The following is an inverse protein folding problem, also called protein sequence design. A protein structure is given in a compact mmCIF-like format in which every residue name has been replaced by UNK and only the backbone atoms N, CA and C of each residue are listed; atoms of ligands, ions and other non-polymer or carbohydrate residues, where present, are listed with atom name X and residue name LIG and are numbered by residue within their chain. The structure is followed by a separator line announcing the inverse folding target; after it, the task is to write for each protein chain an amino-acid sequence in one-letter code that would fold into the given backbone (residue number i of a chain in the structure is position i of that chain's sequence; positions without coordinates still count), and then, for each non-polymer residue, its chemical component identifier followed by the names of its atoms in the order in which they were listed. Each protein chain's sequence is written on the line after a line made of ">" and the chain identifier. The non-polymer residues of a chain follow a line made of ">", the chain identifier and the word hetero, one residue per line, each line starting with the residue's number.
data_IF_887276830242
#
_entry.id   IF_887276830242
#
_cell.length_a   1.000
_cell.length_b   1.000
_cell.length_c   1.000
_cell.angle_alpha   90.00
_cell.angle_beta   90.00
_cell.angle_gamma   90.00
#
_symmetry.space_group_name_H-M   'P 1'
#
loop_
_entity.id
_entity.type
_entity.pdbx_description
1 polymer ?
#
# COMPACT_ATOMS: atom_id res chain seq x y z
N UNK A 1 -30.44 8.13 -30.57
CA UNK A 1 -30.02 7.68 -29.31
C UNK A 1 -29.65 8.89 -28.35
N UNK A 2 -30.52 9.45 -27.53
CA UNK A 2 -30.20 10.90 -26.63
C UNK A 2 -28.83 10.18 -25.73
N UNK A 3 -27.87 10.71 -25.76
CA UNK A 3 -26.52 10.80 -25.28
C UNK A 3 -27.11 11.61 -24.34
N UNK A 4 -27.69 11.00 -22.36
CA UNK A 4 -28.35 11.90 -21.45
C UNK A 4 -26.58 12.48 -20.80
N UNK A 5 -26.86 14.06 -21.13
CA UNK A 5 -25.65 14.74 -20.84
C UNK A 5 -26.49 14.80 -19.33
N UNK A 6 -25.80 13.97 -18.42
CA UNK A 6 -25.58 14.30 -16.59
C UNK A 6 -24.75 15.29 -16.66
N UNK A 7 -24.28 15.66 -15.68
CA UNK A 7 -23.55 16.80 -15.34
C UNK A 7 -22.63 16.13 -14.51
N UNK A 8 -21.64 15.27 -14.94
CA UNK A 8 -20.45 14.86 -14.39
C UNK A 8 -20.21 15.64 -13.23
N UNK A 9 -20.68 15.31 -11.74
CA UNK A 9 -19.83 15.98 -10.82
C UNK A 9 -18.60 14.82 -10.24
N UNK A 10 -17.98 15.66 -9.49
CA UNK A 10 -16.91 15.34 -8.86
C UNK A 10 -17.09 13.78 -8.20
N UNK A 11 -17.93 13.53 -8.03
CA UNK A 11 -18.41 12.24 -7.38
C UNK A 11 -18.38 10.91 -8.28
N UNK A 12 -19.26 11.57 -9.64
CA UNK A 12 -19.34 10.54 -10.49
C UNK A 12 -18.26 10.23 -11.33
N UNK A 13 -17.49 11.52 -11.56
CA UNK A 13 -15.93 11.06 -12.06
C UNK A 13 -15.61 10.00 -11.40
N UNK A 14 -15.23 10.15 -9.78
CA UNK A 14 -14.40 9.43 -9.05
C UNK A 14 -14.86 8.17 -9.08
N UNK A 15 -16.22 7.66 -9.09
CA UNK A 15 -16.63 6.17 -9.28
C UNK A 15 -16.14 5.74 -10.60
N UNK A 16 -16.55 6.52 -11.75
CA UNK A 16 -15.69 5.98 -13.06
C UNK A 16 -14.45 5.51 -13.00
N UNK A 17 -13.65 6.60 -11.97
CA UNK A 17 -12.09 6.40 -12.53
C UNK A 17 -12.19 5.28 -11.63
N UNK A 18 -12.56 4.55 -10.38
CA UNK A 18 -12.24 3.50 -9.77
C UNK A 18 -12.65 2.54 -9.83
N UNK A 19 -14.47 2.17 -11.22
CA UNK A 19 -14.49 1.83 -11.82
C UNK A 19 -13.80 1.53 -13.31
N UNK A 20 -13.00 2.10 -13.59
CA UNK A 20 -12.27 1.98 -14.68
C UNK A 20 -10.88 1.23 -13.83
N UNK A 21 -10.73 1.31 -13.25
CA UNK A 21 -9.31 1.28 -12.13
C UNK A 21 -9.17 0.01 -11.88
N UNK A 22 -10.39 -0.71 -11.83
CA UNK A 22 -10.95 -2.05 -10.78
C UNK A 22 -10.94 -2.90 -12.23
N UNK A 23 -11.64 -2.40 -13.34
CA UNK A 23 -11.42 -3.39 -14.64
C UNK A 23 -10.28 -3.74 -15.42
N UNK A 24 -8.95 -2.92 -15.01
CA UNK A 24 -7.68 -2.34 -15.59
C UNK A 24 -7.79 -1.62 -16.92
N UNK A 25 -8.62 -0.72 -16.98
CA UNK A 25 -8.90 0.27 -17.99
C UNK A 25 -8.38 1.55 -17.71
N UNK A 26 -6.77 1.40 -17.31
CA UNK A 26 -6.14 2.32 -16.53
C UNK A 26 -6.32 3.63 -17.76
N UNK A 27 -5.93 3.87 -18.60
CA UNK A 27 -5.91 4.81 -20.07
C UNK A 27 -7.03 5.55 -19.51
N UNK A 28 -8.30 5.14 -19.90
CA UNK A 28 -9.63 5.57 -20.20
C UNK A 28 -9.44 6.27 -18.35
N UNK A 29 -9.35 5.95 -17.07
CA UNK A 29 -9.45 6.11 -15.97
C UNK A 29 -8.39 7.52 -16.01
N UNK A 30 -7.25 7.64 -16.20
CA UNK A 30 -6.56 8.50 -16.75
C UNK A 30 -6.66 9.86 -17.26
N UNK A 31 -7.41 9.22 -18.89
CA UNK A 31 -7.89 10.75 -19.60
C UNK A 31 -9.17 11.20 -18.61
N UNK A 32 -10.03 10.32 -17.83
CA UNK A 32 -10.93 10.96 -17.31
C UNK A 32 -10.44 12.19 -15.87
N UNK A 33 -9.76 11.52 -15.59
CA UNK A 33 -8.64 12.48 -14.24
C UNK A 33 -8.37 13.83 -14.85
N UNK A 34 -7.66 13.69 -15.98
CA UNK A 34 -6.74 14.62 -16.92
C UNK A 34 -7.75 15.61 -17.40
N UNK A 35 -9.04 14.73 -17.67
CA UNK A 35 -10.29 16.21 -18.30
C UNK A 35 -11.31 16.94 -16.86
N UNK A 36 -10.87 16.53 -15.93
CA UNK A 36 -11.58 17.13 -14.80
C UNK A 36 -11.69 18.46 -14.57
N UNK A 37 -10.02 19.02 -14.87
CA UNK A 37 -9.92 20.61 -14.81
C UNK A 37 -10.60 21.34 -15.35
N UNK A 38 -10.34 20.83 -17.18
CA UNK A 38 -11.36 21.12 -18.09
C UNK A 38 -12.99 21.77 -18.14
N UNK A 39 -12.84 20.76 -17.27
CA UNK A 39 -14.54 20.78 -16.56
C UNK A 39 -15.36 21.64 -15.33
N UNK A 40 -14.02 22.24 -15.01
CA UNK A 40 -14.11 23.10 -13.59
C UNK A 40 -14.55 22.01 -12.41
N UNK A 41 -14.19 20.78 -12.41
CA UNK A 41 -13.73 19.70 -11.32
C UNK A 41 -13.00 19.81 -11.08
N UNK A 42 -12.50 19.45 -9.38
CA UNK A 42 -11.24 19.11 -9.25
C UNK A 42 -11.01 17.95 -8.48
N UNK A 43 -9.53 17.24 -9.39
CA UNK A 43 -9.79 15.84 -8.63
C UNK A 43 -9.34 15.92 -7.31
N UNK A 44 -9.85 14.69 -6.38
CA UNK A 44 -9.42 14.40 -5.06
C UNK A 44 -8.41 13.72 -4.98
N UNK A 45 -8.11 13.30 -3.61
CA UNK A 45 -6.82 12.27 -3.28
C UNK A 45 -7.66 10.92 -3.24
N UNK A 46 -8.90 10.57 -3.66
CA UNK A 46 -9.66 9.51 -3.91
C UNK A 46 -9.47 8.90 -5.07
N UNK A 47 -9.40 9.87 -6.35
CA UNK A 47 -9.31 10.10 -7.74
C UNK A 47 -8.15 9.02 -8.12
N UNK A 48 -7.11 10.18 -7.19
CA UNK A 48 -5.28 9.81 -7.30
C UNK A 48 -5.01 7.75 -6.71
N UNK A 49 -5.99 8.07 -5.78
CA UNK A 49 -5.63 6.80 -5.16
C UNK A 49 -5.76 5.07 -5.83
N UNK A 50 -7.69 5.69 -6.24
CA UNK A 50 -7.67 4.65 -7.39
C UNK A 50 -6.99 4.32 -8.56
N UNK A 51 -6.75 5.26 -9.27
CA UNK A 51 -5.82 5.18 -10.47
C UNK A 51 -4.07 4.88 -10.35
N UNK A 52 -3.63 5.17 -8.70
CA UNK A 52 -2.05 4.47 -8.50
C UNK A 52 -1.81 3.12 -7.96
N UNK A 53 -3.43 2.56 -7.49
CA UNK A 53 -3.60 1.49 -7.41
C UNK A 53 -3.94 0.57 -8.32
N UNK A 54 -4.88 1.21 -9.74
CA UNK A 54 -5.18 0.43 -11.27
C UNK A 54 -3.54 0.45 -11.43
N UNK A 55 -2.42 1.38 -11.62
CA UNK A 55 -1.17 1.09 -12.03
C UNK A 55 -0.43 -0.03 -10.94
N UNK A 56 -0.13 0.19 -9.89
CA UNK A 56 0.30 -0.90 -9.04
C UNK A 56 -0.07 -2.44 -9.45
N UNK A 57 -1.51 -2.72 -9.31
CA UNK A 57 -2.08 -4.36 -9.74
C UNK A 57 -1.32 -4.34 -11.39
N UNK A 58 -1.54 -3.58 -12.41
CA UNK A 58 -0.62 -3.76 -13.37
C UNK A 58 0.74 -3.86 -13.36
N UNK A 59 1.49 -3.79 -12.62
CA UNK A 59 3.05 -4.02 -12.71
C UNK A 59 3.68 -2.38 -13.13
N UNK A 60 2.76 -1.59 -13.00
CA UNK A 60 3.27 -0.45 -14.09
C UNK A 60 3.50 0.60 -12.92
N UNK A 61 4.30 0.28 -11.96
CA UNK A 61 5.02 1.14 -10.59
C UNK A 61 5.75 2.48 -11.20
N UNK A 62 5.92 2.63 -11.99
CA UNK A 62 6.73 4.20 -12.28
C UNK A 62 5.80 5.24 -12.68
N UNK A 63 4.39 4.25 -13.20
CA UNK A 63 3.60 5.53 -13.75
C UNK A 63 2.19 5.47 -12.45
N UNK A 64 2.27 4.74 -11.57
CA UNK A 64 2.13 4.78 -9.99
C UNK A 64 2.90 5.84 -9.29
N UNK A 65 4.07 6.10 -9.09
CA UNK A 65 4.84 6.95 -8.46
C UNK A 65 5.25 7.88 -9.28
N UNK A 66 5.00 8.55 -10.47
CA UNK A 66 4.65 9.37 -11.03
C UNK A 66 3.04 10.51 -10.34
N UNK A 67 2.18 9.81 -10.28
CA UNK A 67 1.33 10.02 -9.88
C UNK A 67 1.09 10.37 -8.30
N UNK A 68 1.88 9.25 -7.49
CA UNK A 68 2.00 10.15 -6.43
C UNK A 68 2.66 10.88 -6.19
N UNK A 69 3.95 11.57 -6.82
CA UNK A 69 5.08 12.69 -6.68
C UNK A 69 3.79 13.64 -7.22
N UNK A 70 2.84 13.33 -7.54
CA UNK A 70 2.02 14.74 -8.66
C UNK A 70 1.23 15.59 -7.14
N UNK A 71 0.26 14.23 -6.31
CA UNK A 71 -0.46 14.84 -5.68
C UNK A 71 0.12 15.64 -4.57
N UNK A 72 1.24 16.30 -4.19
CA UNK A 72 1.44 17.68 -3.48
C UNK A 72 1.35 18.60 -4.56
N UNK A 73 1.61 18.61 -5.84
CA UNK A 73 1.71 19.28 -6.28
C UNK A 73 0.07 20.17 -6.91
N UNK A 74 -0.57 19.26 -6.54
CA UNK A 74 -2.37 19.88 -6.86
C UNK A 74 -2.47 20.43 -5.16
N UNK A 75 -1.80 20.54 -4.75
CA UNK A 75 -2.46 21.14 -3.33
C UNK A 75 -3.21 20.13 -2.74
N UNK A 76 -3.02 18.76 -2.66
CA UNK A 76 -3.73 17.66 -2.06
C UNK A 76 -2.53 17.36 -1.22
N UNK A 77 -2.86 16.69 0.15
CA UNK A 77 -2.14 15.88 1.07
C UNK A 77 -2.22 14.29 1.17
N UNK A 78 -1.05 13.78 1.68
CA UNK A 78 -1.29 11.94 1.76
C UNK A 78 -2.08 11.88 2.60
N UNK A 79 -2.03 10.78 2.40
CA UNK A 79 -2.89 9.90 3.76
C UNK A 79 -2.73 8.53 3.67
N UNK A 80 -3.10 7.51 4.90
CA UNK A 80 -3.00 6.00 5.07
C UNK A 80 -3.01 5.64 3.94
N UNK A 81 -3.69 5.87 3.14
CA UNK A 81 -4.32 4.87 2.06
C UNK A 81 -3.64 4.70 0.89
N UNK A 82 -3.35 6.24 0.48
CA UNK A 82 -2.33 6.42 -0.87
C UNK A 82 -0.81 6.09 -0.40
N UNK A 83 -0.33 6.26 0.71
CA UNK A 83 1.11 5.34 1.00
C UNK A 83 0.84 3.95 1.34
N UNK A 84 -0.29 3.37 2.02
CA UNK A 84 -0.49 2.18 1.81
C UNK A 84 -0.05 1.06 0.36
N UNK A 85 -1.27 2.00 -0.39
CA UNK A 85 -1.09 1.57 -1.98
C UNK A 85 0.24 1.79 -2.78
N UNK A 86 0.96 2.39 -1.96
CA UNK A 86 2.14 3.13 -2.84
C UNK A 86 3.40 1.50 -2.54
N UNK A 87 3.71 1.73 -1.31
CA UNK A 87 4.38 0.48 -0.22
C UNK A 87 3.65 -0.99 -0.81
N UNK A 88 2.68 -1.19 -1.03
CA UNK A 88 2.34 -2.48 -2.01
C UNK A 88 2.66 -2.41 -2.77
N UNK A 89 1.98 -1.49 -3.79
CA UNK A 89 2.94 -1.47 -5.01
C UNK A 89 4.40 -1.42 -5.34
N UNK A 90 5.46 -0.98 -4.52
CA UNK A 90 6.59 -0.87 -4.80
C UNK A 90 7.35 -2.50 -4.41
N UNK A 91 6.45 -2.63 -2.82
CA UNK A 91 7.14 -4.03 -2.21
C UNK A 91 6.66 -5.17 -3.53
N UNK A 92 5.48 -5.34 -4.00
CA UNK A 92 5.16 -6.27 -4.92
C UNK A 92 5.97 -6.27 -6.23
N UNK A 93 7.12 -5.18 -6.43
CA UNK A 93 7.41 -5.02 -7.58
C UNK A 93 8.90 -5.34 -7.62
N UNK A 94 9.41 -5.67 -6.01
CA UNK A 94 10.57 -6.05 -5.51
C UNK A 94 11.32 -4.42 -5.34
N UNK A 95 11.01 -3.37 -5.65
CA UNK A 95 11.50 -2.29 -5.24
C UNK A 95 11.31 -1.60 -3.47
N UNK A 96 12.09 -2.74 -2.54
CA UNK A 96 11.86 -2.43 -1.20
C UNK A 96 12.98 -1.23 -0.55
N UNK A 97 14.31 -1.04 -1.07
CA UNK A 97 14.57 0.07 -0.41
C UNK A 97 13.91 1.34 -0.60
N UNK A 98 12.81 1.48 -1.56
CA UNK A 98 11.96 2.40 -1.65
C UNK A 98 10.56 2.49 -1.02
N UNK A 99 10.14 1.31 -1.00
CA UNK A 99 9.11 0.81 0.39
C UNK A 99 9.68 1.49 1.65
N UNK A 100 10.92 0.97 2.05
CA UNK A 100 11.59 1.68 3.27
C UNK A 100 11.72 2.94 3.51
N UNK A 101 12.04 3.73 2.54
CA UNK A 101 12.23 5.21 2.48
C UNK A 101 10.69 5.69 2.35
N UNK A 102 9.28 5.57 1.68
CA UNK A 102 8.41 5.84 1.43
C UNK A 102 8.14 5.43 3.20
N UNK A 103 8.35 4.20 3.53
CA UNK A 103 7.70 4.50 5.25
C UNK A 103 8.16 5.39 6.36
N UNK A 104 9.51 5.71 6.10
CA UNK A 104 9.94 6.28 6.94
C UNK A 104 9.71 7.98 6.32
N UNK A 105 9.47 8.43 5.27
CA UNK A 105 8.90 9.49 5.03
C UNK A 105 7.29 9.50 5.52
N UNK A 106 6.37 8.31 5.51
CA UNK A 106 5.16 7.89 5.89
C UNK A 106 5.05 8.86 7.59
N UNK A 107 6.04 8.17 8.32
CA UNK A 107 6.15 8.72 9.48
C UNK A 107 6.65 10.27 9.91
N UNK A 108 7.50 10.32 8.91
CA UNK A 108 7.82 11.92 9.46
C UNK A 108 6.54 12.93 8.92
N UNK A 109 5.92 12.39 7.94
CA UNK A 109 4.81 13.61 8.17
C UNK A 109 3.47 13.06 8.76
N UNK A 110 3.83 12.05 10.41
CA UNK A 110 2.81 11.43 11.06
C UNK A 110 1.79 11.09 10.68
N UNK A 111 1.65 10.20 9.46
CA UNK A 111 0.76 9.28 8.77
C UNK A 111 1.07 8.29 9.72
N UNK A 112 0.41 7.68 10.78
CA UNK A 112 0.11 6.41 11.36
C UNK A 112 0.25 5.23 10.49
N UNK A 113 0.99 4.68 10.65
CA UNK A 113 1.18 3.19 9.92
C UNK A 113 -0.27 2.27 10.63
N UNK A 114 -0.62 1.67 9.75
CA UNK A 114 -1.89 0.58 10.06
C UNK A 114 -0.67 -1.00 10.35
N UNK A 115 -1.88 -1.80 10.87
CA UNK A 115 -1.16 -3.64 10.78
C UNK A 115 -0.66 -3.82 9.50
N UNK A 116 -1.35 -3.64 8.77
CA UNK A 116 -1.50 -3.88 6.90
C UNK A 116 0.01 -3.58 6.54
N UNK A 117 0.03 -2.47 6.74
CA UNK A 117 1.19 -1.79 6.31
C UNK A 117 2.78 -1.70 6.82
N UNK A 118 2.86 -2.32 8.15
CA UNK A 118 3.95 -3.21 9.06
C UNK A 118 3.71 -4.61 8.36
N UNK A 119 2.77 -5.29 8.31
CA UNK A 119 2.70 -7.13 7.76
C UNK A 119 3.32 -6.85 6.60
N UNK A 120 2.84 -6.25 5.18
CA UNK A 120 3.26 -6.01 4.17
C UNK A 120 4.74 -5.84 3.81
N UNK A 121 5.36 -4.92 4.88
CA UNK A 121 7.11 -4.69 5.19
C UNK A 121 7.39 -5.55 5.33
N UNK A 122 7.12 -6.03 6.42
CA UNK A 122 7.85 -7.44 7.38
C UNK A 122 8.20 -8.75 5.98
N UNK A 123 7.05 -8.93 5.56
CA UNK A 123 6.53 -9.80 4.21
C UNK A 123 7.51 -9.70 3.34
N UNK A 124 7.68 -8.55 2.68
CA UNK A 124 9.04 -7.84 2.01
C UNK A 124 9.94 -7.62 2.63
N UNK A 125 10.66 -7.59 3.76
CA UNK A 125 12.05 -8.06 4.26
C UNK A 125 12.35 -9.28 4.06
N UNK A 126 11.44 -9.98 4.54
CA UNK A 126 11.64 -11.68 4.14
C UNK A 126 11.80 -12.10 3.12
N UNK A 127 10.67 -11.83 2.03
CA UNK A 127 11.38 -11.93 0.62
C UNK A 127 12.82 -11.90 0.16
N UNK A 128 13.17 -10.77 1.09
CA UNK A 128 14.42 -10.45 0.66
C UNK A 128 15.85 -10.99 1.21
N UNK A 129 15.38 -12.36 2.45
CA UNK A 129 16.08 -12.53 3.56
C UNK A 129 16.97 -11.81 4.53
N UNK A 130 16.18 -10.29 4.50
CA UNK A 130 16.54 -9.30 5.53
C UNK A 130 15.95 -9.43 6.68
N UNK A 131 16.13 -10.19 7.27
CA UNK A 131 15.47 -11.06 8.65
C UNK A 131 15.82 -10.04 9.60
N UNK A 132 16.89 -9.49 9.86
CA UNK A 132 17.69 -8.69 11.13
C UNK A 132 16.67 -7.40 11.08
N UNK A 133 16.51 -6.73 9.82
CA UNK A 133 15.98 -5.74 9.67
C UNK A 133 13.75 -6.45 9.75
N UNK A 134 13.27 -7.67 9.28
CA UNK A 134 12.37 -7.66 9.83
C UNK A 134 11.99 -7.68 11.09
N UNK A 135 12.89 -8.30 12.17
CA UNK A 135 12.58 -8.38 13.48
C UNK A 135 13.06 -6.92 14.01
N UNK A 136 13.64 -6.00 13.59
CA UNK A 136 14.00 -4.77 14.11
C UNK A 136 12.47 -3.95 13.82
N UNK A 137 11.72 -4.23 12.63
CA UNK A 137 10.18 -3.61 12.31
C UNK A 137 9.54 -4.24 13.57
N UNK A 138 9.61 -5.45 13.65
CA UNK A 138 8.50 -6.21 14.49
C UNK A 138 8.42 -5.33 16.06
N UNK A 139 9.30 -5.21 16.58
CA UNK A 139 9.62 -4.01 17.99
C UNK A 139 9.63 -3.18 17.70
N UNK A 140 9.16 -2.07 16.64
CA UNK A 140 9.64 -0.64 16.20
C UNK A 140 7.66 -0.42 16.04
N UNK A 141 6.73 -1.62 15.47
CA UNK A 141 5.79 -1.86 15.15
C UNK A 141 5.04 -2.19 16.97
N UNK A 142 5.60 -3.12 17.37
CA UNK A 142 5.24 -3.47 19.10
C UNK A 142 5.14 -2.07 20.04
N UNK A 143 6.20 -1.38 19.72
CA UNK A 143 6.42 -0.01 20.80
C UNK A 143 5.56 0.86 20.19
N UNK A 144 5.18 1.04 18.89
CA UNK A 144 4.49 2.13 18.20
C UNK A 144 2.60 1.39 18.67
N UNK A 145 2.73 0.93 20.03
CA UNK A 145 1.40 0.53 20.15
C UNK A 145 0.37 -0.45 19.33
N UNK A 146 1.14 -0.85 17.99
CA UNK A 146 0.70 -1.60 16.60
C UNK A 146 0.62 -3.06 17.10
N UNK A 147 -0.07 -3.62 17.89
CA UNK A 147 0.10 -5.49 18.14
C UNK A 147 0.32 -5.84 17.28
N UNK A 148 0.99 -7.18 16.74
CA UNK A 148 1.19 -7.86 15.88
C UNK A 148 0.09 -9.19 15.98
N UNK A 149 -0.36 -9.33 14.86
CA UNK A 149 -1.54 -10.59 14.90
C UNK A 149 -1.17 -11.84 14.18
N UNK A 150 -1.66 -12.88 14.40
CA UNK A 150 -1.27 -14.12 13.47
C UNK A 150 -1.07 -13.56 12.16
N UNK A 151 -1.60 -12.99 11.35
CA UNK A 151 -0.98 -12.79 10.13
C UNK A 151 0.60 -12.25 10.14
N UNK A 152 0.90 -11.50 10.84
CA UNK A 152 2.13 -10.80 10.52
C UNK A 152 3.33 -12.20 11.54
N UNK A 153 3.04 -12.73 12.47
CA UNK A 153 3.61 -13.63 12.78
C UNK A 153 3.72 -15.04 11.49
N UNK A 154 2.66 -15.54 10.67
CA UNK A 154 2.73 -16.28 10.01
C UNK A 154 3.31 -15.96 8.77
N UNK A 155 3.77 -14.45 8.72
CA UNK A 155 4.37 -14.16 7.11
C UNK A 155 6.04 -13.81 8.39
N UNK A 156 6.41 -13.83 9.32
CA UNK A 156 7.76 -13.98 9.76
C UNK A 156 7.58 -15.69 9.37
N UNK A 157 7.11 -16.01 10.15
CA UNK A 157 7.20 -17.74 10.11
C UNK A 157 7.75 -18.22 8.63
N UNK A 158 6.90 -18.19 7.91
CA UNK A 158 6.47 -18.42 6.64
C UNK A 158 7.90 -18.12 5.66
N UNK A 159 8.43 -16.68 5.89
CA UNK A 159 9.82 -16.33 5.57
C UNK A 159 11.01 -17.34 5.59
N UNK A 160 11.32 -17.35 7.18
CA UNK A 160 11.91 -17.98 7.64
C UNK A 160 12.38 -19.16 7.01
N UNK A 161 10.89 -19.86 6.92
CA UNK A 161 10.92 -21.64 6.68
C UNK A 161 11.71 -21.44 5.21
N UNK A 162 11.20 -20.50 4.57
CA UNK A 162 11.77 -20.47 3.23
C UNK A 162 13.36 -19.76 3.06
N UNK A 163 13.74 -19.63 3.86
CA UNK A 163 15.14 -18.92 4.32
C UNK A 163 15.96 -20.26 5.02
N UNK A 164 15.21 -21.36 5.38
CA UNK A 164 15.92 -22.66 5.81
C UNK A 164 16.09 -22.61 7.39
N UNK A 165 15.59 -21.30 8.15
CA UNK A 165 16.27 -20.72 9.76
C UNK A 165 14.63 -21.34 10.20
N UNK A 166 14.85 -22.93 10.00
CA UNK A 166 14.03 -23.58 10.96
C UNK A 166 13.51 -23.73 12.09
N UNK A 167 14.94 -23.50 13.31
CA UNK A 167 15.04 -23.30 14.57
C UNK A 167 14.24 -22.21 14.91
N UNK A 168 14.56 -20.83 14.01
CA UNK A 168 14.22 -19.48 14.76
C UNK A 168 12.65 -19.20 14.32
N UNK A 169 12.47 -20.24 13.20
CA UNK A 169 10.52 -20.54 12.62
C UNK A 169 9.86 -20.94 13.71
N UNK A 170 10.50 -22.30 14.49
CA UNK A 170 9.96 -22.86 15.58
C UNK A 170 9.82 -22.40 16.99
N UNK A 171 10.87 -21.52 16.98
CA UNK A 171 10.70 -20.60 18.69
C UNK A 171 9.70 -19.51 18.25
N UNK A 172 9.25 -18.66 17.47
CA UNK A 172 8.61 -17.98 16.60
C UNK A 172 7.26 -18.69 17.41
N UNK A 173 6.91 -19.87 16.27
CA UNK A 173 5.59 -20.65 16.63
C UNK A 173 5.05 -20.91 17.34
N UNK A 174 6.32 -21.34 18.80
CA UNK A 174 6.17 -22.02 19.75
C UNK A 174 5.66 -20.72 20.90
N UNK A 175 6.53 -19.60 20.55
CA UNK A 175 5.91 -18.49 21.05
C UNK A 175 4.51 -17.32 21.23
N UNK A 176 3.86 -18.30 20.15
CA UNK A 176 2.73 -17.95 19.84
C UNK A 176 1.48 -18.03 21.29
N UNK A 177 1.30 -19.16 21.59
CA UNK A 177 0.59 -19.09 22.70
C UNK A 177 0.87 -18.03 23.86
N UNK A 178 2.38 -17.78 24.62
CA UNK A 178 2.32 -17.08 25.14
C UNK A 178 2.08 -15.32 24.76
N UNK A 179 2.11 -15.17 23.66
CA UNK A 179 1.55 -13.54 23.29
C UNK A 179 -0.51 -13.58 23.06
N UNK A 180 -1.23 -14.92 23.41
CA UNK A 180 -2.43 -15.23 23.44
C UNK A 180 -2.90 -15.07 21.59
N UNK A 181 -1.87 -15.57 20.84
CA UNK A 181 -2.46 -16.20 19.68
C UNK A 181 -2.65 -17.41 19.43
N UNK A 182 -3.49 -17.98 18.55
CA UNK A 182 -3.15 -19.23 18.45
C UNK A 182 -3.37 -19.43 17.30
N UNK A 183 -2.22 -20.34 16.18
CA UNK A 183 -1.69 -20.72 14.93
C UNK A 183 -2.98 -21.12 14.34
N UNK A 184 -3.66 -21.14 13.43
CA UNK A 184 -4.60 -21.74 12.91
C UNK A 184 -4.19 -22.94 11.84
#
# INVERSE_FOLDING_TARGET
>A
MMQRNIPLDTVICNALIDGYSLVGQIDKARKLLDSMPGRGLKPCIISYSSLINGYCKKGKVEEAWRLFLEVPRKGLDYNVVIYSIMLQGLLGAGRFAEGLNLFKDMQAQQVIPDIVTYTTLLNGLCMNKQFADAFSLLHVMEDQGVNPNIITYSVLIHGLCKAGKLETARNLFNGLPSKGLQPN
#
